data_IF_977461966039
#
_entry.id   IF_977461966039
#
_cell.length_a   1.000
_cell.length_b   1.000
_cell.length_c   1.000
_cell.angle_alpha   90.00
_cell.angle_beta   90.00
_cell.angle_gamma   90.00
#
_symmetry.space_group_name_H-M   'P 1'
#
loop_
_entity.id
_entity.type
_entity.pdbx_description
1 polymer ?
#
# COMPACT_ATOMS: atom_id res chain seq x y z
N UNK A 1 31.60 -21.42 0.17
CA UNK A 1 30.67 -20.36 -0.58
C UNK A 1 29.14 -20.80 0.32
N UNK A 2 29.40 -21.36 1.08
CA UNK A 2 27.99 -21.85 1.73
C UNK A 2 27.82 -20.91 3.23
N UNK A 3 28.99 -20.01 3.80
CA UNK A 3 28.75 -19.30 4.84
C UNK A 3 28.23 -17.60 4.63
N UNK A 4 28.24 -17.36 3.28
CA UNK A 4 27.98 -15.90 3.05
C UNK A 4 26.36 -16.19 2.58
N UNK A 5 25.92 -17.04 2.55
CA UNK A 5 24.25 -17.29 2.18
C UNK A 5 23.79 -17.03 3.46
N UNK A 6 24.28 -17.53 4.68
CA UNK A 6 23.79 -17.22 5.96
C UNK A 6 23.43 -15.92 6.42
N UNK A 7 24.91 -15.21 5.97
CA UNK A 7 25.10 -13.72 6.86
C UNK A 7 23.83 -13.14 5.94
N UNK A 8 23.76 -13.35 4.69
CA UNK A 8 22.87 -11.95 3.72
C UNK A 8 21.44 -12.12 4.25
N UNK A 9 21.02 -13.26 4.77
CA UNK A 9 19.96 -13.66 4.98
C UNK A 9 19.39 -13.17 6.42
N UNK A 10 20.22 -13.25 7.39
CA UNK A 10 20.67 -12.08 8.34
C UNK A 10 20.25 -11.10 8.70
N UNK A 11 21.05 -10.03 7.51
CA UNK A 11 20.87 -8.84 6.97
C UNK A 11 19.90 -8.74 6.42
N UNK A 12 19.15 -9.40 5.48
CA UNK A 12 18.15 -8.75 4.94
C UNK A 12 17.17 -9.01 6.15
N UNK A 13 16.35 -9.93 7.17
CA UNK A 13 15.80 -9.69 8.33
C UNK A 13 16.57 -8.65 9.01
N UNK A 14 17.54 -8.15 9.24
CA UNK A 14 17.88 -7.12 10.13
C UNK A 14 17.10 -5.84 9.39
N UNK A 15 17.37 -5.78 8.36
CA UNK A 15 17.26 -4.34 7.18
C UNK A 15 15.26 -4.28 6.67
N UNK A 16 14.68 -5.07 7.64
CA UNK A 16 13.30 -5.34 6.88
C UNK A 16 12.53 -4.53 8.16
N UNK A 17 13.43 -4.05 8.74
CA UNK A 17 12.80 -2.94 10.01
C UNK A 17 13.24 -1.71 10.07
N UNK A 18 12.25 -1.03 9.95
CA UNK A 18 12.51 0.38 9.75
C UNK A 18 13.68 1.15 11.06
N UNK A 19 13.43 1.09 12.40
CA UNK A 19 14.12 1.06 13.81
C UNK A 19 15.62 0.70 13.84
N UNK A 20 15.43 -1.06 13.00
CA UNK A 20 16.71 -1.46 12.53
C UNK A 20 17.72 -0.64 11.50
N UNK A 21 16.99 -0.36 10.73
CA UNK A 21 18.08 1.12 9.53
C UNK A 21 18.78 1.62 9.80
N UNK A 22 17.35 2.48 10.71
CA UNK A 22 17.49 3.90 11.40
C UNK A 22 19.03 3.41 12.39
N UNK A 23 19.07 2.20 13.15
CA UNK A 23 20.23 2.17 14.39
C UNK A 23 21.55 1.58 13.55
N UNK A 24 21.65 1.37 12.20
CA UNK A 24 22.32 1.04 11.00
C UNK A 24 23.02 2.23 10.32
N UNK A 25 21.87 3.26 10.29
CA UNK A 25 22.50 4.78 9.75
C UNK A 25 23.17 5.50 10.89
N UNK A 26 22.42 4.86 12.17
CA UNK A 26 23.09 5.97 13.34
C UNK A 26 24.61 5.17 13.50
N UNK A 27 24.78 3.86 13.82
CA UNK A 27 26.00 3.35 13.74
C UNK A 27 26.84 3.90 12.62
N UNK A 28 26.74 3.76 11.59
CA UNK A 28 27.60 4.21 10.22
C UNK A 28 28.03 5.68 11.14
N UNK A 29 26.91 6.65 10.99
CA UNK A 29 27.28 8.00 11.18
C UNK A 29 28.05 8.06 12.72
N UNK A 30 28.23 7.47 13.63
CA UNK A 30 28.97 7.55 14.49
C UNK A 30 30.19 6.60 14.43
N UNK A 31 30.57 5.85 13.22
CA UNK A 31 31.89 5.37 12.44
C UNK A 31 32.41 6.23 11.63
N UNK A 32 31.73 7.27 10.98
CA UNK A 32 31.98 8.50 10.14
C UNK A 32 30.67 9.12 9.92
N UNK A 33 30.69 10.25 10.01
CA UNK A 33 29.66 11.34 9.89
C UNK A 33 29.68 12.57 8.35
N UNK A 34 31.39 12.24 7.93
CA UNK A 34 31.18 13.04 6.49
C UNK A 34 30.19 12.87 4.98
N UNK A 35 29.81 11.69 5.54
CA UNK A 35 28.85 11.72 4.31
C UNK A 35 27.41 12.56 4.20
N UNK A 36 27.00 12.59 5.80
CA UNK A 36 25.93 13.24 5.66
C UNK A 36 26.44 14.78 4.91
N UNK A 37 27.60 15.33 4.74
CA UNK A 37 27.88 16.78 3.89
C UNK A 37 26.88 16.40 2.25
N UNK A 38 27.12 15.68 2.06
CA UNK A 38 26.21 15.47 0.65
C UNK A 38 25.14 15.09 0.60
N UNK A 39 24.28 15.21 1.85
CA UNK A 39 22.82 14.82 2.28
C UNK A 39 22.14 15.86 2.59
N UNK A 40 22.94 16.51 3.53
CA UNK A 40 21.88 17.60 4.52
C UNK A 40 23.16 18.64 4.31
N UNK A 41 23.93 18.79 3.93
CA UNK A 41 24.85 20.00 3.38
C UNK A 41 25.83 20.49 4.96
N UNK A 42 26.14 19.66 5.69
CA UNK A 42 26.75 19.64 6.55
C UNK A 42 27.07 18.45 6.93
N UNK A 43 28.14 18.44 7.99
CA UNK A 43 28.60 17.17 8.63
C UNK A 43 28.06 17.13 10.22
N UNK A 44 27.49 16.68 10.88
CA UNK A 44 27.19 16.80 12.14
C UNK A 44 28.17 16.31 13.01
N UNK A 45 28.07 17.04 14.14
CA UNK A 45 29.09 17.14 15.35
C UNK A 45 28.33 15.93 16.47
N UNK A 46 26.68 16.15 16.00
CA UNK A 46 26.50 15.04 17.23
C UNK A 46 25.05 14.86 16.17
N UNK A 47 24.49 13.12 16.35
CA UNK A 47 23.66 12.39 15.71
C UNK A 47 23.25 11.67 17.32
N UNK A 48 22.18 12.20 16.75
CA UNK A 48 20.86 11.50 18.00
C UNK A 48 19.60 10.34 17.99
N UNK A 49 19.40 9.33 17.96
CA UNK A 49 18.61 8.53 18.08
C UNK A 49 17.01 8.94 18.61
N UNK A 50 16.05 8.63 17.60
CA UNK A 50 14.40 9.06 19.01
C UNK A 50 14.54 10.40 19.37
N UNK A 51 15.18 11.17 18.92
CA UNK A 51 15.35 12.67 19.09
C UNK A 51 13.53 13.37 19.12
N UNK A 52 13.94 13.93 20.21
CA UNK A 52 12.18 14.80 20.42
C UNK A 52 12.51 15.85 19.36
N UNK A 53 11.62 16.30 18.51
CA UNK A 53 11.29 17.11 17.87
C UNK A 53 9.31 17.32 18.18
N UNK A 54 9.84 18.36 18.98
CA UNK A 54 8.10 19.05 19.21
C UNK A 54 7.06 18.19 20.08
N UNK A 55 5.69 17.72 19.25
CA UNK A 55 5.32 16.27 19.68
C UNK A 55 5.75 15.09 19.39
N UNK A 56 6.71 14.81 18.11
CA UNK A 56 6.73 13.60 17.61
C UNK A 56 8.68 13.02 17.89
N UNK A 57 9.24 11.92 17.42
CA UNK A 57 10.56 11.55 17.87
C UNK A 57 11.08 11.50 16.25
N UNK A 58 12.15 12.02 16.05
CA UNK A 58 12.57 11.57 14.46
C UNK A 58 13.54 10.86 14.88
N UNK A 59 13.46 9.60 13.49
CA UNK A 59 14.18 8.62 13.87
C UNK A 59 15.95 8.94 14.06
N UNK A 60 16.28 10.07 13.44
CA UNK A 60 18.00 10.65 13.18
C UNK A 60 17.42 12.27 13.73
N UNK A 61 17.85 12.97 14.52
CA UNK A 61 18.89 14.20 14.47
C UNK A 61 19.96 14.55 14.20
N UNK A 62 20.56 15.22 13.55
CA UNK A 62 21.52 15.62 13.04
C UNK A 62 22.25 17.02 13.70
N UNK A 63 22.94 17.32 13.87
CA UNK A 63 23.57 18.94 14.55
C UNK A 63 24.86 19.30 14.45
N UNK A 64 25.08 20.18 14.20
CA UNK A 64 26.23 20.88 14.28
C UNK A 64 26.77 22.24 14.67
N UNK A 65 25.57 22.15 15.86
CA UNK A 65 25.75 23.78 17.06
C UNK A 65 24.88 25.07 15.97
N UNK A 66 24.95 24.53 14.53
CA UNK A 66 24.32 26.10 13.75
C UNK A 66 22.90 25.57 12.88
N UNK A 67 23.10 24.31 12.35
CA UNK A 67 22.53 23.72 11.80
C UNK A 67 21.63 22.42 12.15
N UNK A 68 20.19 22.04 12.30
CA UNK A 68 19.77 20.84 12.75
C UNK A 68 18.86 20.26 11.40
N UNK A 69 19.21 18.89 10.92
CA UNK A 69 18.37 18.03 10.04
C UNK A 69 17.78 17.30 11.02
N UNK A 70 16.70 16.21 10.38
CA UNK A 70 15.75 15.57 10.96
C UNK A 70 15.35 14.19 10.03
N UNK A 71 16.16 13.23 9.98
CA UNK A 71 15.51 12.17 9.34
C UNK A 71 14.49 11.21 9.95
N UNK A 72 13.91 10.58 8.84
CA UNK A 72 12.55 10.04 9.09
C UNK A 72 13.14 8.98 7.95
N UNK A 73 12.72 7.38 8.43
CA UNK A 73 13.73 6.21 8.32
C UNK A 73 11.83 5.94 7.29
N UNK A 74 11.89 5.49 6.52
CA UNK A 74 10.12 4.39 5.67
C UNK A 74 10.57 3.07 5.15
N UNK A 75 10.20 2.17 5.42
CA UNK A 75 9.96 1.09 4.08
C UNK A 75 8.55 1.06 3.75
N UNK A 76 7.42 1.02 4.65
CA UNK A 76 6.42 0.22 4.32
C UNK A 76 5.32 0.80 4.46
N UNK A 77 5.77 2.20 5.51
CA UNK A 77 4.43 3.18 6.11
C UNK A 77 4.40 4.69 5.78
N UNK A 78 3.14 4.95 5.84
CA UNK A 78 3.16 6.59 5.43
C UNK A 78 3.61 7.58 6.54
N UNK A 79 4.41 8.47 6.74
CA UNK A 79 4.01 9.65 7.47
C UNK A 79 2.48 10.15 7.56
N UNK A 80 2.11 9.60 8.73
CA UNK A 80 0.85 9.85 9.17
C UNK A 80 0.27 11.42 8.60
N UNK A 81 -0.76 11.82 8.21
CA UNK A 81 -0.93 13.99 8.25
C UNK A 81 0.05 14.63 9.04
N UNK A 82 -0.76 13.42 10.81
CA UNK A 82 -0.32 14.25 11.87
C UNK A 82 0.57 14.53 12.06
N UNK A 83 1.93 13.45 11.63
CA UNK A 83 3.37 12.97 12.19
C UNK A 83 3.68 14.44 11.39
N UNK A 84 3.09 14.38 9.76
CA UNK A 84 3.40 15.73 8.93
C UNK A 84 3.58 16.69 9.31
N UNK A 85 1.84 17.14 9.88
CA UNK A 85 2.08 18.28 10.29
C UNK A 85 2.90 18.64 11.72
N UNK A 86 3.55 17.87 12.27
CA UNK A 86 3.72 18.17 13.45
C UNK A 86 5.49 18.21 12.96
N UNK A 87 6.17 17.37 12.47
CA UNK A 87 7.23 18.30 11.81
C UNK A 87 7.49 19.66 11.06
N UNK A 88 6.21 19.77 10.01
CA UNK A 88 6.28 20.96 9.21
C UNK A 88 5.89 21.98 10.41
N UNK A 89 5.48 21.87 11.31
CA UNK A 89 5.22 22.92 12.50
C UNK A 89 6.52 23.78 13.42
N UNK A 90 7.65 23.01 12.91
CA UNK A 90 8.82 23.38 13.17
C UNK A 90 9.34 24.22 12.60
N UNK A 91 10.77 25.26 13.36
CA UNK A 91 11.05 26.07 12.64
C UNK A 91 11.56 25.81 11.00
N UNK A 92 11.65 27.04 9.68
CA UNK A 92 12.30 26.65 8.91
C UNK A 92 13.77 26.32 8.36
N UNK A 93 14.17 26.87 9.71
CA UNK A 93 16.09 26.40 10.08
C UNK A 93 16.06 25.17 10.43
N UNK A 94 15.04 24.15 10.42
CA UNK A 94 15.55 22.33 10.88
C UNK A 94 14.75 21.93 9.15
N UNK A 95 15.67 21.64 8.33
CA UNK A 95 15.73 20.54 6.97
C UNK A 95 15.34 18.88 7.71
N UNK A 96 14.25 18.74 6.59
CA UNK A 96 12.94 17.35 7.19
C UNK A 96 13.81 16.80 5.88
N UNK A 97 13.85 15.29 6.03
CA UNK A 97 14.42 14.43 5.54
C UNK A 97 13.59 13.29 5.26
N UNK A 98 13.49 12.10 4.60
CA UNK A 98 12.88 11.60 3.80
C UNK A 98 13.78 9.94 3.44
N UNK A 99 13.92 9.58 4.22
CA UNK A 99 14.51 8.09 3.85
C UNK A 99 14.03 6.98 3.57
N UNK A 100 13.69 6.54 2.40
CA UNK A 100 12.83 5.40 2.05
C UNK A 100 13.48 4.28 0.52
N UNK A 101 12.80 3.40 0.04
CA UNK A 101 13.38 2.88 -1.15
C UNK A 101 12.79 3.72 -2.24
N UNK A 102 13.63 3.34 -3.05
CA UNK A 102 13.75 4.48 -4.52
C UNK A 102 12.62 4.39 -5.70
N UNK A 103 11.65 3.07 -5.25
CA UNK A 103 10.67 3.17 -6.18
C UNK A 103 9.31 3.81 -5.24
N UNK A 104 9.30 4.02 -3.84
CA UNK A 104 8.69 4.56 -2.90
C UNK A 104 8.89 6.58 -3.46
N UNK A 105 9.82 7.10 -4.35
CA UNK A 105 9.99 8.28 -4.22
C UNK A 105 8.86 9.22 -4.73
N UNK A 106 7.64 8.63 -5.39
CA UNK A 106 6.24 9.22 -5.81
C UNK A 106 5.27 9.68 -4.38
N UNK A 107 6.18 8.99 -3.23
CA UNK A 107 5.41 9.55 -1.81
C UNK A 107 4.85 10.70 -1.55
N UNK A 108 5.88 11.45 -1.93
CA UNK A 108 6.30 12.83 -1.26
C UNK A 108 5.63 13.84 -2.66
N UNK A 109 4.24 14.54 -2.57
CA UNK A 109 3.64 14.98 -3.63
C UNK A 109 4.38 16.47 -3.40
N UNK A 110 3.69 17.08 -4.95
CA UNK A 110 3.72 18.39 -4.67
C UNK A 110 4.13 19.25 -4.14
N UNK A 111 2.87 18.88 -2.88
CA UNK A 111 2.56 19.79 -1.52
C UNK A 111 3.73 20.12 -0.59
N UNK A 112 4.59 19.04 -0.48
CA UNK A 112 5.50 18.11 0.29
C UNK A 112 6.92 19.02 0.29
N UNK A 113 7.28 20.17 0.31
CA UNK A 113 7.97 21.08 -0.42
C UNK A 113 9.11 21.22 0.94
N UNK A 114 8.48 21.06 2.03
CA UNK A 114 9.47 21.23 3.28
C UNK A 114 10.63 19.43 3.00
N UNK A 115 9.97 18.38 2.46
CA UNK A 115 10.66 17.61 2.29
C UNK A 115 11.50 16.66 1.48
N UNK A 116 12.65 16.54 1.48
CA UNK A 116 14.16 16.13 1.09
C UNK A 116 13.79 14.43 0.91
N UNK A 117 13.65 14.19 -0.07
CA UNK A 117 13.95 12.81 -0.18
C UNK A 117 14.63 12.10 -0.38
N UNK A 118 15.54 10.72 0.07
CA UNK A 118 17.02 10.27 -0.48
C UNK A 118 16.51 8.54 -0.05
N UNK A 119 16.96 8.20 -1.56
CA UNK A 119 16.99 6.79 -1.54
C UNK A 119 17.87 6.08 -0.71
N UNK A 120 17.13 4.91 0.17
CA UNK A 120 18.04 4.37 1.46
C UNK A 120 19.41 3.31 0.50
N UNK A 121 19.45 3.13 -0.67
CA UNK A 121 20.35 2.54 -1.37
C UNK A 121 21.38 3.49 -1.84
N UNK A 122 21.25 4.83 -2.33
CA UNK A 122 21.75 5.84 -2.50
C UNK A 122 22.52 6.56 -0.75
N UNK A 123 21.96 6.44 0.02
CA UNK A 123 22.01 6.77 1.32
C UNK A 123 23.52 5.72 1.84
N UNK A 124 23.09 4.61 1.79
CA UNK A 124 23.93 4.06 2.50
C UNK A 124 25.47 3.73 1.98
N UNK A 125 25.24 3.59 -0.03
CA UNK A 125 26.88 3.77 -0.47
C UNK A 125 27.12 4.90 -0.34
N UNK A 126 27.21 6.16 0.24
CA UNK A 126 28.31 7.33 0.43
C UNK A 126 28.80 7.05 1.85
N UNK A 127 28.39 5.83 2.24
CA UNK A 127 29.83 4.79 3.62
C UNK A 127 30.79 3.95 2.77
N UNK A 128 30.02 3.57 1.88
CA UNK A 128 31.03 2.42 1.11
C UNK A 128 32.20 3.56 0.85
N UNK A 129 32.64 4.24 0.61
CA UNK A 129 32.89 5.26 0.09
C UNK A 129 34.05 5.97 1.36
N UNK A 130 34.04 5.63 2.62
CA UNK A 130 34.86 6.58 3.83
C UNK A 130 36.16 5.52 3.46
N UNK A 131 36.74 6.74 3.67
CA UNK A 131 38.54 6.43 3.56
C UNK A 131 39.08 6.07 4.95
N UNK A 132 38.10 6.66 6.21
CA UNK A 132 38.50 5.72 7.44
C UNK A 132 38.51 5.22 8.04
N UNK A 133 36.64 4.20 7.84
CA UNK A 133 36.48 2.94 8.51
C UNK A 133 36.22 1.71 7.38
N UNK A 134 37.21 1.16 7.45
CA UNK A 134 36.99 -0.49 6.52
C UNK A 134 35.56 -1.06 7.23
N UNK A 135 35.57 -1.12 8.72
CA UNK A 135 34.15 -1.46 8.85
C UNK A 135 32.56 -1.17 7.98
N UNK A 136 32.61 0.09 8.23
CA UNK A 136 31.94 1.10 7.67
C UNK A 136 31.25 1.12 5.93
N UNK A 137 32.48 0.79 5.69
CA UNK A 137 32.46 0.20 3.93
C UNK A 137 32.45 -0.72 4.15
N UNK A 138 32.51 -1.81 4.74
CA UNK A 138 32.28 -3.46 4.41
C UNK A 138 30.89 -3.77 4.40
N UNK A 139 30.16 -2.93 5.52
CA UNK A 139 28.78 -2.89 6.07
C UNK A 139 28.08 -2.38 5.14
N UNK A 140 28.24 -0.81 4.33
CA UNK A 140 27.65 -0.35 3.72
C UNK A 140 27.78 -1.26 2.11
N UNK A 141 28.83 -1.54 1.81
CA UNK A 141 28.40 -2.45 0.51
C UNK A 141 27.63 -3.69 0.65
N UNK A 142 27.51 -4.60 1.56
CA UNK A 142 26.89 -5.65 2.11
C UNK A 142 25.27 -4.47 2.07
N UNK A 143 24.92 -3.96 2.65
CA UNK A 143 23.48 -3.53 2.86
C UNK A 143 23.12 -2.79 1.40
N UNK A 144 23.77 -1.93 0.83
CA UNK A 144 23.46 -1.40 -0.74
C UNK A 144 23.28 -3.46 -1.48
N UNK A 145 23.83 -3.93 -1.49
CA UNK A 145 23.78 -4.95 -2.27
C UNK A 145 21.89 -5.81 -1.89
N UNK A 146 22.18 -6.08 -0.57
CA UNK A 146 20.53 -6.03 -0.31
C UNK A 146 19.60 -5.07 -0.47
N UNK A 147 19.69 -4.20 -0.51
CA UNK A 147 18.58 -2.71 -1.03
C UNK A 147 18.30 -2.90 -2.29
N UNK A 148 19.84 -3.08 -3.31
CA UNK A 148 19.91 -3.11 -4.41
C UNK A 148 18.56 -4.33 -5.35
N UNK A 149 18.62 -5.39 -4.28
CA UNK A 149 17.56 -6.78 -4.51
C UNK A 149 16.74 -6.59 -4.52
N UNK A 150 16.31 -5.57 -3.52
CA UNK A 150 14.44 -5.19 -3.25
C UNK A 150 14.29 -4.17 -3.71
N UNK A 151 15.10 -3.42 -4.76
CA UNK A 151 14.51 -2.39 -5.71
C UNK A 151 14.38 -2.93 -7.06
N UNK A 152 15.23 -3.92 -7.55
CA UNK A 152 15.14 -4.79 -8.86
C UNK A 152 13.82 -5.81 -8.71
N UNK A 153 13.33 -6.06 -7.60
CA UNK A 153 12.37 -7.04 -7.42
C UNK A 153 11.21 -6.39 -7.53
N UNK A 154 11.23 -4.81 -6.59
CA UNK A 154 9.96 -3.97 -6.81
C UNK A 154 9.77 -3.71 -7.96
N UNK A 155 10.97 -3.24 -8.75
CA UNK A 155 10.72 -3.09 -9.98
C UNK A 155 10.22 -3.91 -11.43
N UNK A 156 11.20 -5.08 -10.95
CA UNK A 156 10.58 -6.16 -11.94
C UNK A 156 9.40 -6.47 -12.02
N UNK A 157 8.61 -6.36 -11.25
CA UNK A 157 6.99 -6.17 -11.20
C UNK A 157 6.15 -5.10 -11.56
N UNK A 158 7.05 -4.15 -12.51
CA UNK A 158 6.66 -3.58 -13.10
C UNK A 158 7.23 -3.22 -14.46
N UNK A 159 7.90 -4.01 -14.61
CA UNK A 159 8.32 -4.48 -16.27
C UNK A 159 7.66 -5.01 -17.15
N UNK A 160 7.71 -5.00 -18.11
CA UNK A 160 7.27 -5.86 -19.33
C UNK A 160 7.56 -7.20 -19.37
N UNK A 161 6.29 -7.94 -19.67
CA UNK A 161 6.81 -9.16 -19.68
C UNK A 161 7.82 -10.10 -20.37
N UNK A 162 7.96 -9.16 -21.69
CA UNK A 162 8.74 -9.55 -22.40
C UNK A 162 10.43 -9.20 -22.25
N UNK A 163 10.79 -8.58 -21.22
CA UNK A 163 11.91 -7.88 -20.53
C UNK A 163 12.31 -9.26 -19.82
N UNK A 164 13.73 -9.44 -19.88
CA UNK A 164 14.57 -10.33 -18.69
C UNK A 164 14.09 -9.85 -17.22
N UNK A 165 14.28 -8.66 -16.72
CA UNK A 165 13.61 -8.11 -16.07
C UNK A 165 12.61 -8.18 -15.01
N UNK A 166 12.20 -9.03 -15.87
CA UNK A 166 10.35 -9.07 -15.41
C UNK A 166 10.40 -10.26 -14.21
N UNK A 167 9.72 -9.98 -13.26
CA UNK A 167 8.97 -10.72 -12.55
C UNK A 167 7.70 -10.79 -12.20
N UNK A 168 7.02 -11.83 -11.73
CA UNK A 168 5.68 -11.88 -11.05
C UNK A 168 5.46 -11.53 -10.21
N UNK A 169 4.17 -11.04 -9.40
CA UNK A 169 3.60 -10.95 -7.90
C UNK A 169 4.27 -11.55 -7.23
N UNK A 170 4.15 -12.63 -7.20
CA UNK A 170 4.69 -13.81 -6.00
C UNK A 170 5.79 -13.68 -5.79
N UNK A 171 7.30 -13.29 -6.56
CA UNK A 171 8.75 -12.99 -6.34
C UNK A 171 8.35 -11.91 -4.80
N UNK A 172 7.50 -11.09 -4.93
CA UNK A 172 7.69 -10.60 -3.49
C UNK A 172 7.63 -11.30 -2.54
N UNK A 173 8.74 -11.53 -1.68
CA UNK A 173 8.92 -12.10 -0.83
C UNK A 173 8.53 -11.19 1.04
N UNK A 174 8.90 -10.08 1.14
CA UNK A 174 8.86 -9.02 1.83
C UNK A 174 7.60 -8.47 2.62
N UNK A 175 6.57 -8.00 3.55
CA UNK A 175 5.71 -7.64 3.48
C UNK A 175 5.61 -6.07 3.38
N UNK A 176 7.00 -5.47 3.65
CA UNK A 176 7.39 -3.63 3.15
C UNK A 176 7.40 -3.70 1.79
N UNK A 177 7.40 -4.65 0.77
CA UNK A 177 7.39 -3.93 -0.37
C UNK A 177 6.47 -4.56 -1.10
N UNK A 178 5.49 -5.38 -0.40
CA UNK A 178 3.92 -5.62 -1.37
C UNK A 178 3.21 -4.51 -1.49
N UNK A 179 3.59 -3.62 -0.04
CA UNK A 179 3.39 -2.25 0.28
C UNK A 179 3.24 -1.58 -0.69
N UNK A 180 4.96 -1.32 -0.66
CA UNK A 180 5.36 -0.33 -1.74
C UNK A 180 4.75 -0.18 -3.08
N UNK A 181 4.58 -1.58 -3.68
CA UNK A 181 4.39 -1.96 -4.99
C UNK A 181 2.63 -1.69 -4.79
N UNK A 182 2.21 -1.63 -3.76
CA UNK A 182 0.47 -1.46 -3.78
C UNK A 182 0.88 0.15 -3.63
N UNK A 183 1.47 1.38 -3.10
CA UNK A 183 1.45 2.31 -3.47
C UNK A 183 1.60 3.05 -4.60
N UNK A 184 2.21 2.47 -5.59
CA UNK A 184 2.68 2.62 -6.65
C UNK A 184 1.66 2.30 -7.59
N UNK A 185 1.29 1.03 -7.81
CA UNK A 185 0.19 1.24 -8.50
C UNK A 185 -1.12 2.15 -8.34
N UNK A 186 -1.15 2.31 -6.96
CA UNK A 186 -1.96 2.96 -6.89
C UNK A 186 -2.38 4.82 -7.22
N UNK A 187 -0.97 5.30 -7.53
CA UNK A 187 -0.46 6.00 -7.99
C UNK A 187 -0.75 6.19 -10.00
N UNK A 188 -0.20 5.21 -10.05
CA UNK A 188 -0.47 4.70 -11.41
C UNK A 188 -1.95 4.85 -11.71
N UNK A 189 -2.94 3.85 -11.09
CA UNK A 189 -4.54 4.36 -11.30
C UNK A 189 -4.73 6.26 -11.24
N UNK A 190 -3.88 6.70 -10.18
CA UNK A 190 -4.22 7.93 -10.23
C UNK A 190 -4.13 8.64 -11.19
N UNK A 191 -2.80 8.81 -11.83
CA UNK A 191 -2.54 9.21 -12.93
C UNK A 191 -3.59 8.57 -14.17
N UNK A 192 -4.30 7.22 -14.14
CA UNK A 192 -5.15 7.47 -15.31
C UNK A 192 -6.56 8.10 -15.08
N UNK A 193 -5.94 8.76 -13.57
CA UNK A 193 -7.78 9.65 -13.42
C UNK A 193 -8.46 9.05 -12.74
N UNK A 194 -8.00 7.53 -12.28
CA UNK A 194 -8.87 6.81 -11.43
C UNK A 194 -8.63 7.40 -9.54
N UNK A 195 -9.95 7.30 -9.23
CA UNK A 195 -9.71 7.36 -7.25
C UNK A 195 -9.16 6.23 -6.48
N UNK A 196 -8.04 5.94 -6.58
CA UNK A 196 -7.21 4.87 -5.96
C UNK A 196 -6.64 5.06 -4.13
N UNK A 197 -6.36 4.25 -3.86
CA UNK A 197 -5.79 3.90 -2.50
C UNK A 197 -5.18 2.83 -2.40
N UNK A 198 -3.74 2.67 -1.36
CA UNK A 198 -2.88 1.65 -0.71
C UNK A 198 -3.35 1.55 0.78
N UNK A 199 -3.59 0.78 0.70
CA UNK A 199 -3.82 -0.08 2.71
C UNK A 199 -3.52 -1.02 2.67
N UNK A 200 -4.02 -1.47 4.04
CA UNK A 200 -3.57 -2.40 4.53
C UNK A 200 -4.49 -3.11 5.51
N UNK A 201 -4.56 -4.73 5.82
CA UNK A 201 -5.85 -5.49 6.30
C UNK A 201 -5.52 -4.94 7.96
N UNK A 202 -6.31 -4.71 8.61
CA UNK A 202 -6.46 -4.58 9.81
C UNK A 202 -5.48 -5.35 10.95
N UNK A 203 -4.12 -4.95 11.31
CA UNK A 203 -3.04 -5.14 12.16
C UNK A 203 -2.10 -5.10 11.41
N UNK A 204 -2.03 -4.31 10.25
CA UNK A 204 -1.44 -4.23 9.62
C UNK A 204 -0.78 -5.53 8.64
N UNK A 205 -1.97 -6.36 7.97
CA UNK A 205 -1.68 -7.49 7.34
C UNK A 205 -1.30 -7.37 6.24
N UNK A 206 -2.48 -8.01 5.25
CA UNK A 206 -2.40 -7.90 3.44
C UNK A 206 -2.44 -6.70 3.01
N UNK A 207 -1.26 -6.37 2.00
CA UNK A 207 -1.17 -5.44 1.04
C UNK A 207 -2.96 -5.00 0.58
N UNK A 208 -3.36 -3.75 0.39
CA UNK A 208 -4.60 -3.44 -0.32
C UNK A 208 -4.22 -2.79 -1.22
N UNK A 209 -5.13 -3.27 -2.46
CA UNK A 209 -4.82 -1.86 -3.77
C UNK A 209 -6.43 -1.47 -3.84
N UNK A 210 -6.92 -0.51 -3.66
CA UNK A 210 -8.24 0.22 -3.80
C UNK A 210 -8.97 0.97 -5.25
N UNK A 211 -9.25 0.75 -6.33
CA UNK A 211 -9.83 1.93 -6.83
C UNK A 211 -11.19 2.10 -7.05
N UNK A 212 -11.51 3.62 -7.37
CA UNK A 212 -13.12 3.49 -7.49
C UNK A 212 -13.29 4.55 -8.36
N UNK A 213 -14.51 4.23 -9.24
CA UNK A 213 -15.09 5.47 -10.34
C UNK A 213 -16.36 5.82 -9.39
N UNK A 214 -16.93 7.07 -9.57
CA UNK A 214 -18.43 7.43 -9.28
C UNK A 214 -18.98 6.79 -9.85
N UNK A 215 -20.14 6.37 -9.44
CA UNK A 215 -21.54 6.43 -9.60
C UNK A 215 -21.82 7.37 -10.77
N UNK A 216 -22.43 7.54 -12.11
CA UNK A 216 -22.77 8.21 -12.67
C UNK A 216 -23.90 9.16 -11.95
N UNK A 217 -23.36 10.39 -12.65
CA UNK A 217 -24.24 11.63 -11.37
C UNK A 217 -23.79 11.70 -9.61
N UNK A 218 -22.79 11.35 -9.00
CA UNK A 218 -22.91 11.22 -7.38
C UNK A 218 -21.17 11.52 -7.31
N UNK A 219 -21.01 11.86 -6.34
CA UNK A 219 -19.64 11.68 -5.96
C UNK A 219 -19.10 10.81 -5.55
N UNK A 220 -17.61 10.62 -5.22
CA UNK A 220 -17.07 9.01 -4.83
C UNK A 220 -17.45 8.80 -3.33
N UNK A 221 -18.20 9.43 -2.61
CA UNK A 221 -19.04 8.76 -1.21
C UNK A 221 -19.88 7.35 -1.94
N UNK A 222 -20.13 7.53 -3.40
CA UNK A 222 -20.99 6.37 -4.01
C UNK A 222 -20.71 6.02 -5.15
N UNK A 223 -19.67 5.12 -4.98
CA UNK A 223 -18.92 4.87 -6.03
C UNK A 223 -18.71 3.03 -6.57
N UNK A 224 -18.38 2.62 -7.62
CA UNK A 224 -18.23 1.26 -7.68
C UNK A 224 -16.81 1.06 -7.50
N UNK A 225 -16.62 0.17 -6.81
CA UNK A 225 -14.99 -0.01 -6.53
C UNK A 225 -14.54 -1.61 -7.35
N UNK A 226 -13.50 -1.55 -7.44
CA UNK A 226 -12.76 -2.70 -7.31
C UNK A 226 -11.09 -2.45 -6.57
N UNK A 227 -10.43 -4.11 -5.82
CA UNK A 227 -10.16 -4.12 -5.11
C UNK A 227 -9.04 -5.32 -4.95
N UNK A 228 -7.77 -5.04 -5.10
CA UNK A 228 -6.45 -6.17 -5.03
C UNK A 228 -6.26 -6.49 -3.49
N UNK A 229 -6.72 -7.64 -2.62
CA UNK A 229 -5.39 -7.90 -1.91
C UNK A 229 -4.50 -9.31 -1.70
N UNK A 230 -3.65 -9.22 -1.39
CA UNK A 230 -2.30 -10.12 -1.13
C UNK A 230 -1.37 -9.91 0.18
N UNK A 231 -0.90 -11.25 0.11
CA UNK A 231 0.30 -11.19 1.30
C UNK A 231 1.79 -11.53 0.32
N UNK A 232 2.72 -11.61 0.87
CA UNK A 232 4.32 -11.65 0.85
C UNK A 232 4.11 -13.16 0.15
N UNK A 233 5.10 -13.66 -0.68
CA UNK A 233 5.07 -14.34 -1.43
C UNK A 233 3.78 -15.48 -1.63
N UNK A 234 2.68 -14.70 -1.82
CA UNK A 234 1.47 -15.55 -2.39
C UNK A 234 1.30 -15.76 -3.86
N UNK A 235 1.19 -17.14 -3.97
CA UNK A 235 0.90 -17.35 -5.35
C UNK A 235 -0.74 -17.08 -6.04
N UNK A 236 -1.61 -16.12 -5.04
CA UNK A 236 -2.71 -15.80 -5.51
C UNK A 236 -3.14 -14.45 -4.72
N UNK A 237 -3.85 -13.48 -5.59
CA UNK A 237 -4.42 -12.34 -4.43
C UNK A 237 -5.95 -12.68 -5.36
N UNK A 238 -6.41 -11.84 -3.81
CA UNK A 238 -8.00 -11.89 -3.74
C UNK A 238 -8.29 -10.94 -4.58
N UNK A 239 -9.15 -10.61 -5.48
CA UNK A 239 -9.68 -9.69 -6.30
C UNK A 239 -11.52 -9.50 -6.28
N UNK A 240 -11.65 -8.12 -5.12
CA UNK A 240 -13.05 -8.07 -5.22
C UNK A 240 -13.19 -7.05 -6.20
N UNK A 241 -14.68 -7.30 -6.19
CA UNK A 241 -15.79 -6.30 -7.03
C UNK A 241 -16.94 -5.52 -7.13
N UNK A 242 -17.49 -4.24 -7.20
CA UNK A 242 -19.04 -4.11 -6.89
C UNK A 242 -19.62 -2.87 -6.07
N UNK A 243 -20.15 -2.20 -5.41
CA UNK A 243 -20.31 -1.00 -5.67
C UNK A 243 -20.12 -0.47 -3.76
N UNK A 244 -19.33 0.15 -3.34
CA UNK A 244 -19.24 1.16 -2.52
C UNK A 244 -19.29 2.49 -1.86
N UNK A 245 -20.21 2.20 -1.20
CA UNK A 245 -20.51 3.58 -0.19
C UNK A 245 -20.40 3.99 0.68
N UNK A 246 -19.87 5.18 0.79
CA UNK A 246 -19.95 5.83 2.37
C UNK A 246 -20.71 6.84 2.56
N UNK A 247 -20.58 7.45 3.76
CA UNK A 247 -21.80 8.75 3.95
C UNK A 247 -20.91 9.64 3.40
N UNK A 248 -21.20 10.86 3.10
CA UNK A 248 -20.75 11.89 2.68
C UNK A 248 -19.76 12.89 4.07
N UNK A 249 -18.90 13.44 3.68
CA UNK A 249 -18.56 14.26 4.90
C UNK A 249 -19.05 15.40 5.52
N UNK A 250 -18.94 14.74 6.95
CA UNK A 250 -19.94 15.27 7.95
C UNK A 250 -21.76 14.49 8.05
N UNK A 251 -21.75 13.70 7.13
CA UNK A 251 -23.00 13.04 7.70
C UNK A 251 -22.33 11.40 8.33
N UNK A 252 -24.21 10.94 8.75
CA UNK A 252 -23.65 9.70 9.18
C UNK A 252 -24.53 8.79 8.75
N UNK A 253 -24.28 7.43 8.69
CA UNK A 253 -24.61 6.27 8.15
C UNK A 253 -26.25 6.03 7.84
N UNK A 254 -27.35 6.32 7.20
CA UNK A 254 -28.43 6.48 7.60
C UNK A 254 -28.90 4.94 6.67
N UNK A 255 -30.48 4.68 6.95
CA UNK A 255 -31.42 3.93 5.98
C UNK A 255 -31.75 3.85 4.52
N UNK A 256 -31.23 5.16 4.21
CA UNK A 256 -31.50 5.69 2.76
C UNK A 256 -29.91 4.87 1.66
N UNK A 257 -28.96 5.58 2.56
CA UNK A 257 -27.61 5.36 2.18
C UNK A 257 -27.52 3.33 1.46
N UNK A 258 -27.76 2.98 3.23
CA UNK A 258 -28.08 1.30 2.78
C UNK A 258 -28.95 0.58 1.73
N UNK A 259 -29.96 1.15 1.91
CA UNK A 259 -30.94 1.24 1.18
C UNK A 259 -30.20 1.61 -0.68
N UNK A 260 -29.42 2.65 -0.58
CA UNK A 260 -29.15 3.11 -2.53
C UNK A 260 -27.97 2.27 -2.72
N UNK A 261 -27.17 1.68 -1.94
CA UNK A 261 -26.05 0.70 -2.09
C UNK A 261 -26.57 -0.84 -2.54
N UNK A 262 -27.67 -1.30 -1.72
CA UNK A 262 -28.20 -2.66 -1.68
C UNK A 262 -29.10 -2.65 -3.12
N UNK A 263 -29.46 -1.32 -3.03
CA UNK A 263 -30.64 -1.34 -4.30
C UNK A 263 -29.54 -1.31 -5.83
N UNK A 264 -28.70 -0.56 -5.94
CA UNK A 264 -28.06 -0.38 -7.05
C UNK A 264 -26.82 -2.17 -6.99
N UNK A 265 -26.57 -2.17 -6.27
CA UNK A 265 -25.79 -3.98 -6.57
C UNK A 265 -26.79 -4.98 -6.48
N UNK A 266 -28.29 -5.09 -6.46
CA UNK A 266 -29.49 -5.98 -6.60
C UNK A 266 -29.83 -6.09 -8.35
N UNK A 267 -29.72 -4.77 -9.10
CA UNK A 267 -29.71 -4.01 -9.96
C UNK A 267 -28.54 -4.61 -10.86
N UNK A 268 -27.24 -4.83 -10.60
CA UNK A 268 -26.58 -5.13 -11.32
C UNK A 268 -25.99 -6.22 -10.83
N UNK A 269 -26.81 -7.48 -9.93
CA UNK A 269 -26.77 -8.47 -9.82
C UNK A 269 -26.08 -9.52 -11.14
N UNK A 270 -26.46 -9.33 -12.10
CA UNK A 270 -26.07 -9.88 -13.37
C UNK A 270 -24.57 -9.86 -13.76
N UNK A 271 -23.81 -8.39 -13.62
CA UNK A 271 -22.73 -7.79 -13.60
C UNK A 271 -21.91 -8.26 -12.66
N UNK A 272 -22.35 -8.19 -10.77
CA UNK A 272 -21.67 -8.00 -10.40
C UNK A 272 -21.58 -9.71 -9.69
N UNK A 273 -20.43 -10.17 -10.84
CA UNK A 273 -20.15 -12.09 -11.08
C UNK A 273 -18.97 -11.89 -11.44
N UNK A 274 -18.46 -13.00 -10.96
CA UNK A 274 -17.16 -13.61 -11.60
C UNK A 274 -17.39 -13.97 -13.02
N UNK A 275 -18.17 -14.52 -13.83
CA UNK A 275 -18.42 -15.09 -14.75
C UNK A 275 -18.57 -13.88 -15.88
N UNK A 276 -19.16 -13.08 -15.92
CA UNK A 276 -19.67 -11.76 -16.12
C UNK A 276 -18.31 -10.73 -16.22
N UNK A 277 -17.34 -10.44 -15.29
CA UNK A 277 -16.18 -10.31 -15.40
C UNK A 277 -15.15 -10.89 -16.84
N UNK A 278 -15.23 -12.11 -16.07
CA UNK A 278 -14.26 -13.00 -17.07
C UNK A 278 -14.70 -12.85 -18.17
N UNK A 279 -15.98 -12.96 -18.68
CA UNK A 279 -16.43 -12.98 -20.26
C UNK A 279 -15.64 -11.73 -20.77
N UNK A 280 -16.86 -10.79 -19.80
CA UNK A 280 -16.24 -9.20 -20.82
C UNK A 280 -14.72 -8.76 -21.17
N UNK A 281 -13.70 -9.62 -20.25
CA UNK A 281 -12.52 -9.37 -20.03
C UNK A 281 -11.84 -10.60 -21.15
N UNK A 282 -12.15 -11.81 -21.65
CA UNK A 282 -12.29 -12.25 -22.84
C UNK A 282 -12.66 -11.92 -23.61
N UNK A 283 -13.37 -10.83 -23.78
CA UNK A 283 -13.81 -10.05 -25.26
C UNK A 283 -12.87 -8.80 -25.40
N UNK A 284 -12.56 -8.33 -24.20
CA UNK A 284 -11.77 -6.61 -24.27
C UNK A 284 -10.31 -6.73 -24.03
N UNK A 285 -9.57 -7.91 -23.15
CA UNK A 285 -8.55 -7.93 -22.79
C UNK A 285 -8.32 -9.53 -22.53
N UNK A 286 -8.10 -10.34 -23.47
CA UNK A 286 -7.65 -11.58 -23.16
C UNK A 286 -6.68 -12.05 -22.24
N UNK A 287 -5.67 -11.17 -22.56
CA UNK A 287 -4.50 -11.63 -21.46
C UNK A 287 -5.07 -11.90 -19.87
N UNK A 288 -5.77 -10.78 -19.33
CA UNK A 288 -6.25 -10.43 -18.41
C UNK A 288 -7.13 -11.70 -18.09
N UNK A 289 -8.06 -12.06 -18.61
CA UNK A 289 -8.96 -12.95 -18.37
C UNK A 289 -8.29 -14.54 -18.13
N UNK A 290 -6.84 -14.76 -18.41
CA UNK A 290 -6.44 -15.96 -18.64
C UNK A 290 -5.70 -15.91 -17.14
N UNK A 291 -5.74 -14.67 -16.11
CA UNK A 291 -5.22 -15.03 -14.88
C UNK A 291 -6.07 -14.61 -13.49
N UNK A 292 -7.86 -14.94 -14.11
CA UNK A 292 -8.02 -15.02 -13.28
C UNK A 292 -8.22 -16.62 -13.09
N UNK A 293 -8.82 -16.97 -11.70
CA UNK A 293 -9.25 -18.43 -11.21
C UNK A 293 -10.66 -18.52 -11.27
N UNK A 294 -11.59 -19.23 -11.86
CA UNK A 294 -12.99 -18.93 -11.46
C UNK A 294 -12.82 -19.78 -10.15
N UNK A 295 -13.61 -18.94 -8.92
CA UNK A 295 -13.94 -19.45 -7.95
C UNK A 295 -15.40 -20.22 -8.18
N UNK A 296 -15.18 -21.39 -7.31
CA UNK A 296 -16.48 -22.00 -7.25
C UNK A 296 -17.81 -21.10 -6.46
N UNK A 297 -17.28 -20.21 -5.39
CA UNK A 297 -18.60 -19.31 -4.94
C UNK A 297 -17.75 -18.08 -5.25
N UNK A 298 -18.55 -17.30 -5.98
CA UNK A 298 -17.98 -16.10 -6.25
C UNK A 298 -19.10 -14.85 -5.63
N UNK A 299 -20.14 -15.28 -5.26
CA UNK A 299 -20.92 -14.18 -3.87
C UNK A 299 -20.61 -15.67 -2.69
N UNK A 300 -21.40 -14.96 -1.44
CA UNK A 300 -21.98 -15.76 -0.35
C UNK A 300 -23.16 -16.52 -0.27
N UNK A 301 -23.65 -17.16 -0.17
CA UNK A 301 -25.27 -18.03 0.11
C UNK A 301 -26.00 -16.88 1.03
N UNK A 302 -27.42 -16.31 0.82
CA UNK A 302 -27.50 -14.81 1.74
C UNK A 302 -28.02 -15.60 3.33
N UNK A 303 -27.78 -15.11 4.33
CA UNK A 303 -28.34 -15.50 5.60
C UNK A 303 -28.88 -14.26 6.46
N UNK A 304 -29.92 -14.85 7.05
CA UNK A 304 -30.49 -14.10 8.26
C UNK A 304 -31.33 -12.69 7.11
N UNK A 305 -31.96 -11.82 7.72
CA UNK A 305 -33.41 -10.55 7.43
C UNK A 305 -32.15 -9.05 7.09
N UNK A 306 -31.87 -9.21 5.55
CA UNK A 306 -31.00 -7.87 5.35
C UNK A 306 -31.92 -6.80 5.44
N UNK A 307 -33.09 -7.27 5.27
CA UNK A 307 -33.71 -5.50 5.04
C UNK A 307 -33.83 -5.43 6.47
N UNK A 308 -33.57 -6.11 8.05
CA UNK A 308 -33.11 -5.34 8.96
C UNK A 308 -31.67 -4.51 9.30
N UNK A 309 -30.98 -5.00 8.52
CA UNK A 309 -29.51 -4.41 8.38
C UNK A 309 -29.88 -2.89 7.85
N UNK A 310 -30.43 -3.20 6.43
CA UNK A 310 -30.77 -1.97 5.77
C UNK A 310 -31.89 -0.83 6.57
N UNK A 311 -32.64 -1.38 7.47
CA UNK A 311 -33.52 -0.11 8.08
C UNK A 311 -32.82 0.21 9.42
N UNK A 312 -31.94 -0.91 10.35
CA UNK A 312 -30.97 -0.47 11.63
C UNK A 312 -29.72 -0.59 11.75
N UNK A 313 -28.91 -0.92 10.66
CA UNK A 313 -27.44 -0.71 10.28
C UNK A 313 -27.04 -2.23 11.26
N UNK A 314 -26.07 -2.69 11.39
CA UNK A 314 -25.27 -3.55 12.26
C UNK A 314 -25.49 -3.64 13.75
N UNK A 315 -25.42 -2.26 14.19
CA UNK A 315 -25.21 -1.61 15.34
C UNK A 315 -26.84 -1.75 16.14
N UNK A 316 -27.80 -1.55 15.54
CA UNK A 316 -29.06 -1.06 15.77
C UNK A 316 -29.82 -2.76 15.82
N UNK A 317 -29.13 -3.76 14.80
CA UNK A 317 -29.69 -5.23 15.15
C UNK A 317 -28.91 -5.96 16.11
N UNK A 318 -29.87 -6.17 16.88
CA UNK A 318 -29.70 -7.28 18.37
C UNK A 318 -29.68 -8.75 18.20
N UNK A 319 -29.12 -9.87 18.26
CA UNK A 319 -29.16 -11.37 17.99
C UNK A 319 -30.27 -12.16 19.41
N UNK A 320 -30.53 -12.98 19.16
CA UNK A 320 -31.20 -13.33 20.42
C UNK A 320 -30.60 -13.48 21.63
N UNK A 321 -29.16 -13.36 21.58
CA UNK A 321 -27.90 -13.50 22.87
C UNK A 321 -27.30 -12.41 23.11
N UNK A 322 -28.37 -11.05 22.54
CA UNK A 322 -28.27 -10.12 22.96
C UNK A 322 -26.72 -9.16 22.16
N UNK A 323 -26.20 -9.67 21.61
CA UNK A 323 -24.53 -9.19 21.21
C UNK A 323 -25.19 -8.82 19.54
N UNK A 324 -24.20 -7.68 19.66
CA UNK A 324 -24.29 -7.38 17.94
C UNK A 324 -24.23 -7.79 16.66
N UNK A 325 -25.01 -7.71 16.26
CA UNK A 325 -25.00 -8.35 14.49
C UNK A 325 -23.78 -7.64 13.74
N UNK A 326 -23.11 -8.76 12.68
CA UNK A 326 -22.33 -8.56 12.08
C UNK A 326 -22.39 -9.21 10.94
N UNK A 327 -21.72 -9.03 10.34
CA UNK A 327 -21.63 -10.30 8.06
C UNK A 327 -21.74 -11.53 8.70
N UNK A 328 -21.11 -12.26 9.68
CA UNK A 328 -20.84 -13.65 9.41
C UNK A 328 -22.57 -14.21 10.23
N UNK A 329 -23.32 -13.47 10.43
CA UNK A 329 -24.37 -13.92 10.99
C UNK A 329 -25.72 -13.55 9.95
N UNK A 330 -25.68 -12.10 9.50
CA UNK A 330 -26.48 -11.89 8.33
C UNK A 330 -26.00 -11.48 7.13
N UNK A 331 -25.65 -11.91 6.00
CA UNK A 331 -25.23 -11.39 5.11
C UNK A 331 -26.12 -11.52 4.23
N UNK A 332 -25.94 -10.33 2.84
CA UNK A 332 -26.95 -10.69 1.41
C UNK A 332 -26.14 -11.42 0.69
N UNK A 333 -26.63 -11.70 -0.78
CA UNK A 333 -26.32 -12.57 -1.77
C UNK A 333 -24.38 -11.48 -2.46
N UNK A 334 -23.85 -10.98 -1.55
CA UNK A 334 -22.87 -10.55 -1.45
C UNK A 334 -21.55 -10.49 -0.78
N UNK A 335 -20.47 -10.28 -1.08
CA UNK A 335 -19.40 -9.91 -0.16
C UNK A 335 -19.27 -8.55 0.32
N UNK A 336 -18.65 -7.99 0.77
CA UNK A 336 -18.46 -6.78 1.48
C UNK A 336 -18.15 -6.58 3.31
N UNK A 337 -17.71 -5.27 3.42
CA UNK A 337 -17.84 -4.77 4.73
C UNK A 337 -18.57 -4.38 5.21
N UNK A 338 -19.33 -4.01 6.89
CA UNK A 338 -20.51 -3.37 7.13
C UNK A 338 -21.58 -3.70 5.99
N UNK A 339 -22.34 -2.55 6.15
CA UNK A 339 -23.43 -2.56 5.18
C UNK A 339 -23.68 -2.05 3.97
N UNK A 340 -22.65 -1.14 3.59
CA UNK A 340 -22.57 -0.28 2.13
C UNK A 340 -21.75 -1.01 1.18
N UNK A 341 -20.73 -1.56 1.80
CA UNK A 341 -20.17 -2.18 0.16
C UNK A 341 -20.90 -4.02 -0.23
N UNK A 342 -20.83 -3.65 -1.43
CA UNK A 342 -21.27 -4.87 -1.86
C UNK A 342 -20.77 -5.39 -3.44
N UNK A 343 -20.08 -6.95 -2.80
CA UNK A 343 -19.38 -6.88 -4.04
C UNK A 343 -19.22 -8.87 -4.21
N UNK A 344 -18.75 -9.26 -5.61
CA UNK A 344 -18.06 -10.32 -6.17
C UNK A 344 -16.79 -10.33 -5.87
N UNK A 345 -16.16 -11.88 -5.62
CA UNK A 345 -15.36 -12.19 -5.47
C UNK A 345 -14.69 -13.08 -6.65
N UNK A 346 -12.67 -13.11 -6.86
CA UNK A 346 -12.79 -13.69 -7.45
C UNK A 346 -11.21 -14.28 -6.96
N UNK A 347 -9.75 -15.08 -7.93
CA UNK A 347 -8.81 -14.88 -7.39
C UNK A 347 -7.93 -14.39 -8.97
N UNK A 348 -6.88 -14.16 -8.64
CA UNK A 348 -5.85 -14.02 -9.55
C UNK A 348 -4.45 -14.65 -9.11
N UNK A 349 -3.92 -15.22 -10.51
CA UNK A 349 -2.46 -15.88 -10.64
C UNK A 349 -1.27 -15.19 -10.13
N UNK A 350 -1.21 -14.91 -9.38
CA UNK A 350 0.34 -13.77 -8.84
C UNK A 350 1.69 -14.66 -9.64
N UNK A 351 1.67 -16.09 -9.93
CA UNK A 351 2.54 -16.64 -10.45
C UNK A 351 2.84 -16.03 -12.01
N UNK A 352 1.94 -15.59 -12.57
CA UNK A 352 2.12 -15.25 -13.96
C UNK A 352 1.71 -13.51 -13.94
N UNK A 353 0.49 -13.00 -13.03
CA UNK A 353 0.28 -11.54 -13.01
C UNK A 353 1.57 -10.53 -12.63
N UNK A 354 1.66 -10.03 -13.08
CA UNK A 354 2.52 -8.25 -13.05
C UNK A 354 2.13 -7.45 -12.36
N UNK A 355 2.03 -6.17 -11.75
CA UNK A 355 2.10 -5.20 -11.08
C UNK A 355 0.67 -4.54 -12.08
N UNK A 356 1.43 -4.24 -13.16
CA UNK A 356 0.73 -3.89 -14.38
C UNK A 356 -0.55 -4.24 -14.71
N UNK A 357 -0.69 -6.01 -14.84
CA UNK A 357 -1.51 -6.27 -15.04
C UNK A 357 -2.63 -6.42 -13.96
N UNK A 358 -2.56 -6.03 -12.50
CA UNK A 358 -3.59 -6.00 -11.49
C UNK A 358 -3.88 -4.95 -11.88
N UNK A 359 -3.24 -3.59 -12.10
CA UNK A 359 -3.92 -2.27 -11.95
C UNK A 359 -4.77 -1.65 -13.48
N UNK A 360 -4.48 -2.69 -14.71
CA UNK A 360 -5.59 -2.68 -15.85
C UNK A 360 -6.28 -3.74 -15.40
N UNK A 361 -6.28 -4.87 -14.47
CA UNK A 361 -7.59 -5.66 -14.07
C UNK A 361 -8.20 -4.32 -13.24
N UNK A 362 -8.01 -4.04 -12.67
CA UNK A 362 -8.67 -2.67 -11.96
C UNK A 362 -9.21 -1.41 -12.40
N UNK A 363 -8.71 -0.99 -13.11
CA UNK A 363 -9.24 0.33 -14.66
C UNK A 363 -10.35 -0.45 -15.34
N UNK A 364 -10.05 -2.06 -16.06
CA UNK A 364 -11.43 -2.56 -16.64
C UNK A 364 -12.26 -3.02 -16.18
N UNK A 365 -12.44 -3.43 -15.10
CA UNK A 365 -13.03 -4.05 -14.24
C UNK A 365 -13.91 -2.73 -13.71
N UNK A 366 -13.94 -1.42 -13.60
CA UNK A 366 -14.60 -0.18 -12.77
C UNK A 366 -14.74 0.32 -14.40
N UNK A 367 -14.13 0.30 -15.50
CA UNK A 367 -15.08 0.50 -16.82
C UNK A 367 -16.15 0.04 -17.03
N UNK A 368 -15.77 -1.72 -16.72
CA UNK A 368 -17.38 -2.51 -17.04
C UNK A 368 -18.41 -2.32 -16.18
N UNK A 369 -18.41 -1.74 -14.86
CA UNK A 369 -19.02 -1.63 -14.22
C UNK A 369 -19.93 -0.47 -14.51
N UNK A 370 -19.18 0.74 -14.89
CA UNK A 370 -19.88 2.00 -15.16
C UNK A 370 -20.57 1.84 -15.90
N UNK A 371 -20.02 1.12 -17.46
CA UNK A 371 -20.77 1.26 -18.67
C UNK A 371 -22.38 0.00 -18.83
N UNK A 372 -22.15 -0.51 -17.16
CA UNK A 372 -23.54 -1.31 -17.10
C UNK A 372 -24.07 -0.43 -16.02
N UNK A 373 -23.91 0.14 -15.52
CA UNK A 373 -25.19 0.88 -14.66
C UNK A 373 -26.02 1.08 -15.40
N UNK A 374 -27.41 1.06 -14.95
CA UNK A 374 -28.88 0.78 -15.08
C UNK A 374 -29.64 2.46 -15.55
#
# INVERSE_FOLDING_TARGET
MHALSGGKKGLRRLLSSETNISDLIFFLSEQDSRPWREIIGFVPTSVEREASAAFNRADLKLDNGRQTALIEVKLGHFLSSKQKAAYESLTEEVSLHLAALSPDKARLGASDVRWQFHGLTELFALWGTSESNELAQALSAAIVEVLCEWEREISGVFCDRTLEAWKPMSFVTEKFMTRVIARRMAAILQEKGLYSAATVTSGGGRAILEGWEPVRGCTIDRAFIAEMRWAEGSSTGEFRFGVDFDPAEGEVEDEEIRRSSIDLAISMDPIIRSRSLIAHLEESKPELSKLIFPNRRDRPEPKGSWEEIVRHGFEGVKLPDGKKSNRNQITPAFFGDRALRHEASVHVDFSRASAEDVTDLIESTLNFLRLNQP
#
